data_IF_394541067306
#
_entry.id   IF_394541067306
#
_cell.length_a   1.000
_cell.length_b   1.000
_cell.length_c   1.000
_cell.angle_alpha   90.00
_cell.angle_beta   90.00
_cell.angle_gamma   90.00
#
_symmetry.space_group_name_H-M   'P 1'
#
loop_
_entity.id
_entity.type
_entity.pdbx_description
1 polymer ?
#
# COMPACT_ATOMS: atom_id res chain seq x y z
N UNK A 1 28.02 -27.53 -5.19
CA UNK A 1 28.14 -26.19 -4.85
C UNK A 1 27.39 -25.11 -5.47
N UNK A 2 26.46 -24.48 -5.01
CA UNK A 2 25.58 -23.54 -6.18
C UNK A 2 25.06 -22.60 -4.87
N UNK A 3 25.55 -21.90 -4.43
CA UNK A 3 25.25 -20.85 -3.56
C UNK A 3 23.91 -20.02 -4.89
N UNK A 4 22.89 -20.28 -4.30
CA UNK A 4 21.89 -19.36 -5.10
C UNK A 4 22.13 -17.78 -4.50
N UNK A 5 22.64 -16.92 -5.01
CA UNK A 5 22.38 -15.81 -4.74
C UNK A 5 20.77 -15.47 -4.37
N UNK A 6 20.34 -14.44 -3.55
CA UNK A 6 19.34 -14.38 -3.13
C UNK A 6 18.91 -13.34 -4.18
N UNK A 7 17.67 -13.75 -4.72
CA UNK A 7 17.04 -13.13 -5.43
C UNK A 7 16.89 -11.36 -5.11
N UNK A 8 17.11 -10.65 -5.58
CA UNK A 8 16.81 -9.35 -5.11
C UNK A 8 15.81 -9.03 -5.79
N UNK A 9 14.85 -9.14 -5.33
CA UNK A 9 12.91 -8.89 -5.27
C UNK A 9 12.87 -7.61 -5.90
N UNK A 10 12.63 -7.34 -7.23
CA UNK A 10 11.68 -6.24 -7.80
C UNK A 10 10.77 -5.36 -7.25
N UNK A 11 11.04 -4.13 -7.30
CA UNK A 11 9.67 -3.14 -6.42
C UNK A 11 8.24 -3.67 -7.09
N UNK A 12 7.99 -3.86 -8.81
CA UNK A 12 7.01 -4.62 -9.02
C UNK A 12 6.47 -6.25 -8.00
N UNK A 13 7.32 -6.98 -8.11
CA UNK A 13 7.28 -8.29 -7.71
C UNK A 13 6.76 -7.78 -5.99
N UNK A 14 7.78 -6.86 -5.38
CA UNK A 14 7.35 -6.10 -4.15
C UNK A 14 5.86 -5.90 -4.20
N UNK A 15 5.21 -4.89 -4.97
CA UNK A 15 3.70 -4.78 -4.57
C UNK A 15 2.69 -6.02 -5.32
N UNK A 16 3.19 -6.79 -5.85
CA UNK A 16 2.10 -7.93 -6.54
C UNK A 16 2.17 -9.12 -5.14
N UNK A 17 3.22 -8.76 -4.31
CA UNK A 17 3.58 -9.47 -2.99
C UNK A 17 2.29 -9.12 -1.93
N UNK A 18 2.72 -7.74 -1.70
CA UNK A 18 1.75 -7.08 -1.22
C UNK A 18 0.28 -7.23 -1.00
N UNK A 19 -0.35 -6.96 -2.30
CA UNK A 19 -1.57 -7.13 -3.02
C UNK A 19 -2.02 -8.90 -2.55
N UNK A 20 -1.17 -10.02 -3.05
CA UNK A 20 -1.42 -11.00 -2.40
C UNK A 20 -1.87 -11.00 -1.37
N UNK A 21 -0.78 -10.49 -0.56
CA UNK A 21 -1.06 -11.08 1.13
C UNK A 21 -2.46 -10.51 1.31
N UNK A 22 -2.37 -9.27 1.34
CA UNK A 22 -3.65 -8.68 1.61
C UNK A 22 -5.11 -9.03 1.27
N UNK A 23 -4.96 -9.98 -0.26
CA UNK A 23 -5.86 -10.83 -0.40
C UNK A 23 -6.38 -11.74 0.25
N UNK A 24 -5.03 -12.64 0.86
CA UNK A 24 -4.85 -13.85 1.80
C UNK A 24 -5.82 -13.30 2.83
N UNK A 25 -5.32 -12.43 3.55
CA UNK A 25 -5.81 -12.07 4.97
C UNK A 25 -7.16 -11.49 4.65
N UNK A 26 -7.90 -11.07 3.74
CA UNK A 26 -9.21 -10.45 3.74
C UNK A 26 -10.16 -11.65 3.12
N UNK A 27 -9.66 -12.93 2.93
CA UNK A 27 -10.43 -14.09 2.80
C UNK A 27 -9.89 -14.95 3.95
N UNK A 28 -9.38 -14.63 5.34
CA UNK A 28 -9.44 -15.67 6.82
C UNK A 28 -11.06 -14.84 7.45
N UNK A 29 -10.95 -16.01 7.39
CA UNK A 29 -12.79 -15.70 8.24
C UNK A 29 -12.40 -15.87 9.49
N UNK A 30 -11.87 -14.52 10.22
CA UNK A 30 -11.30 -13.98 11.17
C UNK A 30 -12.28 -12.91 12.18
N UNK A 31 -13.06 -13.49 13.31
CA UNK A 31 -13.82 -12.53 13.73
C UNK A 31 -13.75 -11.00 13.91
N UNK A 32 -12.42 -10.67 13.73
CA UNK A 32 -12.29 -9.01 14.25
C UNK A 32 -11.19 -8.28 13.43
N UNK A 33 -11.32 -9.17 12.05
CA UNK A 33 -10.22 -8.92 10.77
C UNK A 33 -11.49 -8.83 9.61
N UNK A 34 -11.73 -7.55 8.92
CA UNK A 34 -12.41 -7.02 8.13
C UNK A 34 -11.80 -6.65 6.95
N UNK A 35 -11.70 -6.88 5.76
CA UNK A 35 -11.54 -6.94 4.25
C UNK A 35 -11.48 -5.62 4.26
N UNK A 36 -11.63 -4.40 5.01
CA UNK A 36 -11.73 -3.07 5.02
C UNK A 36 -10.60 -2.41 5.76
N UNK A 37 -10.14 -3.42 6.51
CA UNK A 37 -9.34 -2.70 7.77
C UNK A 37 -8.01 -2.93 6.75
N UNK A 38 -7.70 -3.74 5.89
CA UNK A 38 -6.38 -3.24 4.94
C UNK A 38 -5.14 -3.54 5.85
N UNK A 39 -5.45 -4.04 6.60
CA UNK A 39 -3.99 -4.54 7.68
C UNK A 39 -2.72 -4.51 6.78
N UNK A 40 -2.48 -4.99 6.34
CA UNK A 40 -0.95 -5.07 5.44
C UNK A 40 -0.38 -4.24 4.77
N UNK A 41 -1.40 -2.74 4.23
CA UNK A 41 -1.08 -1.63 3.69
C UNK A 41 -1.28 -0.61 5.16
N UNK A 42 -2.10 -1.21 5.87
CA UNK A 42 -1.84 0.34 7.07
C UNK A 42 -0.99 0.01 7.77
N UNK A 43 -0.28 -1.47 8.22
CA UNK A 43 1.48 -1.66 8.74
C UNK A 43 1.92 -0.63 8.09
N UNK A 44 2.33 -1.21 7.03
CA UNK A 44 3.18 -0.46 5.80
C UNK A 44 2.53 1.13 5.80
N UNK A 45 2.22 1.68 6.05
CA UNK A 45 1.77 3.34 5.82
C UNK A 45 2.08 3.68 7.26
N UNK A 46 1.83 2.79 8.51
CA UNK A 46 2.38 3.69 9.59
C UNK A 46 4.03 3.32 9.36
N UNK A 47 4.62 2.33 8.95
CA UNK A 47 6.27 2.50 8.99
C UNK A 47 6.60 3.01 8.10
N UNK A 48 5.77 3.48 6.83
CA UNK A 48 6.58 4.51 6.07
C UNK A 48 6.25 6.15 6.47
N UNK A 49 5.49 6.08 7.59
CA UNK A 49 4.62 7.21 8.36
C UNK A 49 5.75 7.82 9.59
N UNK A 50 5.86 6.51 10.31
CA UNK A 50 7.36 6.78 11.20
C UNK A 50 8.57 7.07 10.80
N UNK A 51 9.19 6.25 9.27
CA UNK A 51 10.14 6.66 8.78
C UNK A 51 10.18 8.15 8.25
N UNK A 52 9.13 8.65 7.78
CA UNK A 52 9.12 10.10 7.06
C UNK A 52 9.46 10.85 8.42
N UNK A 53 9.29 11.17 9.23
CA UNK A 53 9.42 11.59 10.54
C UNK A 53 10.76 11.70 11.27
N UNK A 54 11.32 10.24 11.01
CA UNK A 54 12.71 10.61 11.48
C UNK A 54 14.02 10.81 10.22
N UNK A 55 13.40 10.63 8.98
CA UNK A 55 14.63 11.05 7.83
C UNK A 55 14.13 12.59 8.21
N UNK A 56 12.70 13.28 8.79
CA UNK A 56 13.02 14.89 8.13
C UNK A 56 13.98 15.09 9.79
N UNK A 57 13.83 14.84 10.89
CA UNK A 57 14.58 14.94 11.90
C UNK A 57 16.07 14.67 11.68
N UNK A 58 16.49 13.99 11.35
CA UNK A 58 17.60 13.48 10.85
C UNK A 58 17.97 14.62 10.14
N UNK A 59 17.48 14.95 8.82
CA UNK A 59 17.49 15.80 8.19
C UNK A 59 18.02 17.36 8.91
N UNK A 60 17.41 17.52 9.43
CA UNK A 60 17.87 18.68 10.49
C UNK A 60 19.07 19.51 10.98
N UNK A 61 19.76 18.15 11.15
CA UNK A 61 21.07 17.79 11.66
C UNK A 61 21.36 18.57 13.06
N UNK A 62 20.52 19.14 13.99
CA UNK A 62 20.65 19.94 14.94
C UNK A 62 19.37 19.49 16.00
N UNK A 63 19.45 18.58 16.82
CA UNK A 63 18.33 17.41 17.53
C UNK A 63 17.99 18.84 18.83
N UNK A 64 17.14 18.88 19.26
CA UNK A 64 16.47 19.46 20.37
C UNK A 64 15.89 18.33 21.30
N UNK A 65 15.93 18.46 22.29
CA UNK A 65 15.58 17.35 23.45
C UNK A 65 13.94 16.38 22.47
N UNK A 66 12.58 17.43 22.71
CA UNK A 66 11.77 17.17 21.79
C UNK A 66 11.77 16.13 20.88
N UNK A 67 13.01 16.84 19.66
CA UNK A 67 13.21 15.80 18.42
C UNK A 67 13.81 14.53 18.75
N UNK A 68 14.49 14.48 19.66
CA UNK A 68 15.33 13.07 20.50
C UNK A 68 13.76 12.22 20.91
N UNK A 69 13.21 12.57 21.69
CA UNK A 69 12.29 12.09 22.32
C UNK A 69 11.32 11.56 20.94
N UNK A 70 10.82 12.56 20.30
CA UNK A 70 10.26 12.02 18.92
C UNK A 70 10.65 11.00 17.91
N UNK A 71 12.00 10.95 17.52
CA UNK A 71 12.73 10.43 17.16
C UNK A 71 12.80 9.01 17.62
N UNK A 72 13.00 8.72 19.23
CA UNK A 72 13.06 7.51 19.59
C UNK A 72 11.66 6.84 19.71
N UNK A 73 10.59 7.78 19.88
CA UNK A 73 9.42 6.91 19.71
C UNK A 73 8.69 6.39 18.38
N UNK A 74 9.19 7.16 17.92
CA UNK A 74 9.14 6.93 16.07
C UNK A 74 9.82 5.35 15.77
N UNK A 75 11.15 5.36 16.18
CA UNK A 75 12.12 4.14 15.80
C UNK A 75 11.57 2.58 16.65
N UNK A 76 10.69 3.20 18.28
CA UNK A 76 10.18 2.38 18.89
C UNK A 76 8.71 1.82 17.87
N UNK A 77 8.17 2.88 17.55
CA UNK A 77 6.67 2.14 16.78
C UNK A 77 6.97 1.48 15.80
N UNK A 78 8.18 2.27 14.92
CA UNK A 78 8.76 1.25 13.55
C UNK A 78 9.04 0.28 13.46
N UNK A 79 10.02 -0.14 15.19
CA UNK A 79 9.94 -1.51 15.43
C UNK A 79 9.32 -2.72 15.58
N UNK A 80 7.80 -2.20 16.47
CA UNK A 80 7.20 -2.91 16.56
C UNK A 80 6.04 -3.04 15.45
N UNK A 81 5.81 -2.28 14.27
CA UNK A 81 5.33 -2.23 13.40
C UNK A 81 5.77 -3.62 12.20
N UNK A 82 7.31 -3.59 12.23
CA UNK A 82 7.66 -4.41 11.21
C UNK A 82 7.62 -5.61 12.24
N UNK A 83 7.60 -5.98 13.23
CA UNK A 83 7.71 -7.04 13.72
C UNK A 83 6.33 -7.48 13.54
N UNK A 84 5.40 -6.92 13.38
CA UNK A 84 3.82 -7.52 12.64
C UNK A 84 3.71 -7.47 11.39
N UNK A 85 4.99 -7.14 10.70
CA UNK A 85 4.93 -7.44 9.69
C UNK A 85 5.12 -8.94 9.16
N UNK A 86 6.15 -8.98 10.04
CA UNK A 86 6.95 -10.33 10.35
C UNK A 86 5.97 -11.81 10.64
N UNK A 87 5.28 -11.65 11.37
CA UNK A 87 4.08 -12.36 12.04
C UNK A 87 3.32 -12.85 10.74
N UNK A 88 2.99 -11.71 9.96
CA UNK A 88 1.86 -11.85 9.36
C UNK A 88 2.72 -12.24 8.28
N UNK A 89 3.59 -12.39 7.83
CA UNK A 89 4.52 -13.26 6.45
C UNK A 89 4.20 -14.38 7.18
N UNK A 90 5.01 -15.09 8.12
CA UNK A 90 4.96 -16.15 8.54
C UNK A 90 3.67 -16.82 8.56
N UNK A 91 2.73 -16.37 8.74
CA UNK A 91 0.87 -16.60 8.42
C UNK A 91 0.61 -17.23 7.51
N UNK A 92 1.36 -16.46 6.08
CA UNK A 92 0.83 -16.79 4.80
C UNK A 92 2.14 -18.01 4.46
N UNK A 93 2.80 -18.34 5.08
CA UNK A 93 3.86 -19.14 4.62
C UNK A 93 4.92 -19.16 3.34
N UNK A 94 5.11 -17.82 3.25
CA UNK A 94 6.08 -17.22 2.93
C UNK A 94 7.53 -17.28 2.68
N UNK A 95 8.10 -17.79 1.87
CA UNK A 95 9.77 -18.35 2.03
C UNK A 95 11.21 -17.47 2.83
N UNK A 96 10.54 -15.99 2.55
CA UNK A 96 11.28 -14.83 3.48
C UNK A 96 10.57 -13.63 3.86
N UNK A 97 10.55 -13.41 5.00
CA UNK A 97 9.50 -12.30 5.72
C UNK A 97 9.43 -10.92 4.90
N UNK A 98 8.05 -10.08 4.39
CA UNK A 98 7.74 -9.06 3.75
C UNK A 98 9.30 -7.84 3.58
N UNK A 99 9.69 -7.92 5.23
CA UNK A 99 10.33 -6.67 5.23
C UNK A 99 11.86 -6.74 4.77
N UNK A 100 12.44 -7.97 4.15
CA UNK A 100 13.55 -8.00 3.87
C UNK A 100 13.86 -7.63 2.03
N UNK A 101 12.11 -6.95 1.82
CA UNK A 101 12.23 -6.49 0.78
C UNK A 101 11.62 -5.23 0.32
N UNK A 102 11.51 -4.44 1.54
CA UNK A 102 10.90 -2.94 1.89
C UNK A 102 12.46 -2.40 0.93
N UNK A 103 11.59 -1.34 0.70
CA UNK A 103 12.81 -0.33 0.14
C UNK A 103 13.51 0.56 0.95
N UNK A 104 14.87 0.79 0.75
CA UNK A 104 15.46 1.93 1.89
C UNK A 104 14.75 2.91 2.33
N UNK A 105 14.18 3.45 3.34
CA UNK A 105 13.46 4.33 3.54
C UNK A 105 13.87 5.69 3.06
N UNK A 106 13.56 6.53 2.37
CA UNK A 106 13.64 7.87 1.29
C UNK A 106 13.83 7.60 0.49
N UNK A 107 14.27 6.34 -0.24
CA UNK A 107 13.95 6.10 -1.39
C UNK A 107 12.66 6.45 -2.94
N UNK A 108 13.48 6.77 -3.95
CA UNK A 108 12.09 6.79 -4.38
C UNK A 108 11.24 5.75 -4.66
N UNK A 109 11.59 4.27 -4.75
CA UNK A 109 10.36 2.93 -4.48
C UNK A 109 9.85 3.42 -2.87
N UNK A 110 10.36 3.88 -1.93
CA UNK A 110 10.06 3.78 -0.83
C UNK A 110 8.64 5.04 -0.68
N UNK A 111 9.03 5.86 -1.68
CA UNK A 111 7.97 6.81 -1.58
C UNK A 111 6.98 6.56 -2.32
N UNK A 112 6.95 5.79 -3.73
CA UNK A 112 5.97 4.90 -4.31
C UNK A 112 5.27 4.05 -3.09
N UNK A 113 6.41 3.37 -2.23
CA UNK A 113 5.52 2.63 -1.53
C UNK A 113 4.31 3.16 -0.54
N UNK A 114 4.65 4.25 0.10
CA UNK A 114 4.02 5.04 0.85
C UNK A 114 2.61 5.49 -0.04
N UNK A 115 3.12 6.04 -0.76
CA UNK A 115 1.36 6.69 -1.65
C UNK A 115 0.59 5.73 -2.08
N UNK A 116 1.40 4.32 -2.73
CA UNK A 116 0.47 3.28 -3.00
C UNK A 116 -0.33 2.81 -1.82
N UNK A 117 0.53 2.58 -0.12
CA UNK A 117 -0.19 1.64 0.56
C UNK A 117 -1.36 3.26 1.04
N UNK A 118 -0.93 4.22 0.72
CA UNK A 118 -1.98 5.11 1.38
C UNK A 118 -3.36 5.14 0.92
N UNK A 119 -3.05 5.17 -0.86
CA UNK A 119 -4.25 5.05 -1.83
C UNK A 119 -5.34 3.64 -0.98
N UNK A 120 -4.58 2.46 -1.01
CA UNK A 120 -5.32 1.36 -0.27
C UNK A 120 -5.69 1.72 0.79
N UNK A 121 -5.52 1.95 1.58
CA UNK A 121 -6.00 2.43 2.96
C UNK A 121 -6.82 3.77 3.24
N UNK A 122 -6.79 4.71 2.55
CA UNK A 122 -7.42 5.22 2.54
C UNK A 122 -8.74 5.69 1.25
N UNK A 123 -8.81 5.21 0.52
CA UNK A 123 -9.39 5.08 -0.68
C UNK A 123 -10.20 3.66 -1.36
N UNK A 124 -9.58 3.04 -0.62
CA UNK A 124 -10.17 1.59 -0.94
C UNK A 124 -11.62 1.44 -0.39
N UNK A 125 -12.72 0.68 -1.45
CA UNK A 125 -14.11 0.87 -1.62
C UNK A 125 -14.49 -0.53 -2.35
N UNK A 126 -15.48 -0.79 -1.45
CA UNK A 126 -16.49 -2.13 -2.34
C UNK A 126 -17.19 -1.76 -3.31
N UNK A 127 -17.33 -1.80 -4.41
CA UNK A 127 -18.26 -1.28 -5.11
C UNK A 127 -19.60 -2.04 -5.02
N UNK A 128 -20.88 -1.38 -4.73
CA UNK A 128 -21.97 -1.75 -4.25
C UNK A 128 -22.81 -1.40 -6.04
N UNK A 129 -23.41 -2.17 -6.49
CA UNK A 129 -24.04 -1.72 -7.60
C UNK A 129 -24.94 -0.95 -7.09
N UNK A 130 -25.64 -0.12 -7.63
CA UNK A 130 -26.79 1.38 -7.38
C UNK A 130 -28.07 0.28 -7.87
N UNK A 131 -29.04 -0.17 -6.93
CA UNK A 131 -30.32 -0.63 -7.30
C UNK A 131 -31.08 -0.45 -8.40
N UNK A 132 -30.82 0.46 -9.28
CA UNK A 132 -31.68 1.00 -10.08
C UNK A 132 -30.99 2.23 -11.15
N UNK A 133 -30.59 1.37 -12.34
CA UNK A 133 -29.68 1.80 -13.53
C UNK A 133 -30.42 1.05 -14.84
N UNK A 134 -31.41 0.49 -15.48
CA UNK A 134 -31.83 -0.27 -16.27
C UNK A 134 -31.67 0.86 -17.74
N UNK A 135 -30.12 0.74 -18.08
CA UNK A 135 -29.24 1.66 -18.55
C UNK A 135 -28.15 2.41 -18.82
N UNK A 136 -27.84 2.98 -17.59
CA UNK A 136 -26.62 3.50 -17.39
C UNK A 136 -25.68 2.82 -17.90
N UNK A 137 -24.33 3.27 -18.19
CA UNK A 137 -23.34 2.80 -18.03
C UNK A 137 -22.28 2.89 -17.17
N UNK A 138 -22.02 1.64 -16.87
CA UNK A 138 -21.25 1.26 -15.92
C UNK A 138 -20.21 1.99 -15.55
N UNK A 139 -19.30 1.98 -14.33
CA UNK A 139 -18.34 2.77 -14.15
C UNK A 139 -17.55 1.93 -14.34
N UNK A 140 -16.44 2.31 -15.49
CA UNK A 140 -15.28 1.33 -16.17
C UNK A 140 -13.62 1.61 -15.81
N UNK A 141 -13.11 1.17 -15.43
CA UNK A 141 -11.74 1.29 -14.94
C UNK A 141 -11.15 1.48 -16.42
N UNK A 142 -10.48 2.81 -16.05
CA UNK A 142 -9.42 3.22 -17.47
C UNK A 142 -8.27 2.75 -17.37
N UNK A 143 -7.56 2.01 -16.61
CA UNK A 143 -6.62 0.83 -16.84
C UNK A 143 -6.65 -0.20 -18.04
N UNK A 144 -8.00 -1.34 -18.10
CA UNK A 144 -8.16 -2.26 -18.13
C UNK A 144 -9.33 -1.99 -19.41
N UNK A 145 -10.32 -1.19 -19.08
CA UNK A 145 -11.12 -0.53 -19.66
C UNK A 145 -12.56 -1.83 -19.43
N UNK A 146 -12.83 -2.29 -18.63
CA UNK A 146 -13.52 -3.37 -17.95
C UNK A 146 -14.64 -2.51 -16.63
N UNK A 147 -15.63 -3.24 -16.61
CA UNK A 147 -16.90 -2.27 -15.94
C UNK A 147 -16.41 -3.36 -14.33
N UNK A 148 -16.48 -2.34 -13.17
CA UNK A 148 -16.29 -2.61 -11.46
C UNK A 148 -17.78 -3.82 -11.59
N UNK A 149 -17.45 -5.23 -10.75
CA UNK A 149 -18.57 -6.18 -10.74
C UNK A 149 -18.86 -6.10 -9.38
N UNK A 150 -20.22 -6.36 -8.54
CA UNK A 150 -20.38 -5.98 -7.33
C UNK A 150 -19.92 -7.39 -6.64
N UNK A 151 -19.32 -6.69 -5.46
CA UNK A 151 -18.42 -6.94 -4.25
C UNK A 151 -16.82 -6.98 -5.04
N UNK A 152 -16.44 -6.64 -5.83
CA UNK A 152 -15.07 -6.23 -6.44
C UNK A 152 -14.70 -4.56 -5.47
N UNK A 153 -13.57 -4.60 -5.45
CA UNK A 153 -12.50 -3.26 -5.01
C UNK A 153 -11.86 -2.51 -5.61
N UNK A 154 -12.47 -1.77 -5.39
CA UNK A 154 -11.91 -0.22 -6.27
C UNK A 154 -11.36 0.86 -5.24
N UNK A 155 -10.30 1.44 -5.81
CA UNK A 155 -9.96 2.73 -5.39
C UNK A 155 -10.40 4.17 -6.09
N UNK A 156 -11.01 4.80 -5.05
CA UNK A 156 -11.62 5.48 -5.34
C UNK A 156 -10.44 7.10 -5.20
N UNK A 157 -9.99 7.10 -6.17
CA UNK A 157 -8.65 8.37 -6.49
C UNK A 157 -9.57 9.81 -5.61
N UNK A 158 -8.51 10.66 -4.63
CA UNK A 158 -9.22 11.39 -4.11
C UNK A 158 -9.16 12.98 -4.93
N UNK A 159 -8.70 12.74 -6.26
CA UNK A 159 -8.53 14.06 -7.11
C UNK A 159 -10.11 14.51 -7.75
N UNK A 160 -10.58 13.43 -7.83
CA UNK A 160 -12.28 13.58 -8.36
C UNK A 160 -13.10 12.16 -7.63
N UNK A 161 -14.40 11.94 -7.38
CA UNK A 161 -15.08 11.09 -7.04
C UNK A 161 -15.49 10.21 -7.80
N UNK A 162 -15.12 10.24 -9.43
CA UNK A 162 -16.18 9.31 -10.53
C UNK A 162 -14.28 9.00 -10.92
N UNK A 163 -13.03 8.67 -10.60
CA UNK A 163 -11.97 8.36 -11.21
C UNK A 163 -11.39 7.53 -9.83
N UNK A 164 -11.49 6.01 -10.63
CA UNK A 164 -11.95 5.08 -10.09
C UNK A 164 -10.84 3.80 -10.91
N UNK A 165 -10.15 3.23 -10.17
CA UNK A 165 -8.82 1.84 -10.93
C UNK A 165 -9.56 0.63 -10.09
N UNK A 166 -9.59 -0.65 -10.06
CA UNK A 166 -9.28 -1.36 -9.65
C UNK A 166 -8.02 -1.48 -9.06
N UNK A 167 -8.01 -2.38 -7.45
CA UNK A 167 -7.18 -2.28 -6.99
C UNK A 167 -5.47 -3.29 -7.35
N UNK A 168 -6.08 -4.22 -8.60
CA UNK A 168 -5.21 -5.01 -9.26
C UNK A 168 -4.32 -3.93 -10.11
N UNK A 169 -5.50 -2.87 -11.14
CA UNK A 169 -5.13 -1.80 -11.83
C UNK A 169 -4.25 -1.14 -11.45
N UNK A 170 -4.41 -0.77 -9.97
CA UNK A 170 -3.47 0.51 -9.52
C UNK A 170 -2.15 -0.61 -8.69
N UNK A 171 -2.09 -1.67 -8.25
CA UNK A 171 -0.72 -2.87 -8.54
C UNK A 171 -0.10 -2.38 -9.69
N UNK A 172 -0.63 -2.62 -10.27
CA UNK A 172 0.05 -2.90 -11.89
C UNK A 172 0.78 -1.61 -12.38
N UNK A 173 -0.49 -0.29 -12.32
CA UNK A 173 0.29 0.94 -12.60
C UNK A 173 1.01 1.24 -11.77
N UNK A 174 1.34 0.85 -10.20
CA UNK A 174 2.21 1.62 -9.33
C UNK A 174 3.58 0.98 -9.45
N UNK A 175 3.47 -0.38 -9.82
CA UNK A 175 4.93 -1.18 -10.48
C UNK A 175 5.63 -0.56 -11.47
N UNK A 176 5.02 0.16 -12.54
CA UNK A 176 5.77 0.74 -13.65
C UNK A 176 5.47 2.75 -13.50
N UNK A 177 5.43 3.03 -12.37
CA UNK A 177 5.71 4.13 -12.40
C UNK A 177 5.79 4.65 -10.88
N UNK A 178 6.56 5.51 -10.25
CA UNK A 178 6.86 5.45 -8.77
C UNK A 178 6.41 6.80 -9.02
N UNK A 179 5.72 7.89 -9.68
CA UNK A 179 5.12 8.98 -9.71
C UNK A 179 3.52 8.98 -10.13
N UNK A 180 2.95 7.78 -8.19
CA UNK A 180 1.60 7.29 -9.04
C UNK A 180 0.83 8.74 -9.11
N UNK A 181 -0.05 8.72 -9.93
CA UNK A 181 -0.58 9.95 -10.51
C UNK A 181 -2.14 9.24 -11.21
N UNK A 182 -2.69 10.21 -10.86
CA UNK A 182 -4.35 9.90 -12.04
C UNK A 182 -4.43 9.74 -13.38
N UNK A 183 -4.38 8.66 -13.53
CA UNK A 183 -4.38 8.39 -14.82
C UNK A 183 -5.54 9.33 -16.34
N UNK A 184 -6.50 9.56 -15.52
CA UNK A 184 -7.85 10.49 -16.30
C UNK A 184 -7.20 11.64 -16.04
N UNK A 185 -7.10 12.33 -14.92
CA UNK A 185 -6.90 13.97 -14.10
C UNK A 185 -5.61 14.37 -14.19
N UNK A 186 -4.45 13.54 -14.44
CA UNK A 186 -3.29 13.45 -14.21
C UNK A 186 -2.82 14.45 -12.95
N UNK A 187 -3.58 14.54 -11.98
CA UNK A 187 -3.54 15.64 -10.88
C UNK A 187 -2.54 14.33 -10.21
N UNK A 188 -1.67 14.51 -9.69
CA UNK A 188 -0.22 14.40 -8.78
C UNK A 188 -1.21 13.91 -7.02
N UNK A 189 -1.12 12.89 -6.83
CA UNK A 189 -1.56 12.40 -5.39
C UNK A 189 -0.64 13.47 -4.28
N UNK A 190 -0.67 14.83 -4.24
CA UNK A 190 0.44 15.33 -3.23
C UNK A 190 0.42 14.52 -1.64
N UNK A 191 1.62 14.43 -1.38
CA UNK A 191 2.43 14.13 -0.15
C UNK A 191 1.73 14.46 0.90
#
# INVERSE_FOLDING_TARGET
MAQSIPRTLSYSELLKIIQTFQSDIDHLNTPHIKPEDRILPCLILYMCFSEAIMLEIEARGIWDKNEIHTWRRELETNGFVLDQIIKISQFVDVDMPLVHFLPPPGSEEWWGLYIFSRLLVQCSRVYIPEPRDNGGKKPDCPICGEDFMAGERYVQLPCHPTHWLHETCLTDFAAHTLEISCPLGRCTFWL
#
